data_IF_778649013923
#
_entry.id   IF_778649013923
#
_cell.length_a   1.000
_cell.length_b   1.000
_cell.length_c   1.000
_cell.angle_alpha   90.00
_cell.angle_beta   90.00
_cell.angle_gamma   90.00
#
_symmetry.space_group_name_H-M   'P 1'
#
loop_
_entity.id
_entity.type
_entity.pdbx_description
1 polymer ?
#
# COMPACT_ATOMS: atom_id res chain seq x y z
N UNK A 1 19.07 14.36 -13.95
CA UNK A 1 17.91 13.70 -14.46
C UNK A 1 17.38 13.28 -13.05
N UNK A 2 16.11 13.90 -12.49
CA UNK A 2 15.58 13.52 -11.12
C UNK A 2 14.35 12.88 -11.67
N UNK A 3 14.40 12.02 -11.45
CA UNK A 3 13.25 10.59 -11.54
C UNK A 3 11.92 11.18 -10.58
N UNK A 4 10.78 11.77 -10.84
CA UNK A 4 9.48 12.04 -10.25
C UNK A 4 8.97 10.98 -9.13
N UNK A 5 9.02 10.84 -8.25
CA UNK A 5 8.69 10.25 -6.94
C UNK A 5 8.14 9.42 -7.37
N UNK A 6 6.87 9.32 -8.32
CA UNK A 6 5.47 8.63 -9.01
C UNK A 6 6.07 7.46 -9.64
N UNK A 7 7.14 7.63 -10.94
CA UNK A 7 7.55 7.09 -12.42
C UNK A 7 8.35 6.24 -11.41
N UNK A 8 9.67 6.24 -10.58
CA UNK A 8 10.19 5.34 -10.12
C UNK A 8 10.07 4.09 -9.36
N UNK A 9 8.93 4.21 -8.89
CA UNK A 9 8.08 3.11 -8.30
C UNK A 9 7.53 2.35 -9.48
N UNK A 10 6.63 2.79 -9.95
CA UNK A 10 6.17 2.12 -11.25
C UNK A 10 7.07 1.50 -11.85
N UNK A 11 8.04 2.04 -12.66
CA UNK A 11 9.49 1.55 -13.13
C UNK A 11 9.86 0.04 -11.95
N UNK A 12 10.15 0.09 -11.13
CA UNK A 12 10.48 -0.94 -9.85
C UNK A 12 9.70 -2.16 -10.05
N UNK A 13 8.35 -2.03 -9.71
CA UNK A 13 7.30 -2.63 -9.81
C UNK A 13 7.46 -3.44 -11.66
N UNK A 14 7.27 -2.84 -12.68
CA UNK A 14 7.57 -3.05 -13.93
C UNK A 14 9.10 -4.79 -13.67
N UNK A 15 10.31 -3.87 -13.57
CA UNK A 15 10.83 -4.35 -13.46
C UNK A 15 10.88 -5.92 -12.71
N UNK A 16 10.70 -5.80 -11.27
CA UNK A 16 10.28 -6.74 -10.33
C UNK A 16 9.38 -7.66 -11.12
N UNK A 17 8.48 -7.50 -11.73
CA UNK A 17 7.54 -8.22 -12.37
C UNK A 17 8.45 -9.39 -13.86
N UNK A 18 8.81 -8.29 -14.26
CA UNK A 18 9.94 -8.93 -15.22
C UNK A 18 11.52 -9.35 -14.83
N UNK A 19 11.61 -9.52 -14.23
CA UNK A 19 12.70 -10.19 -13.48
C UNK A 19 12.07 -11.52 -12.80
N UNK A 20 11.27 -11.52 -12.21
CA UNK A 20 10.26 -12.85 -10.78
C UNK A 20 9.54 -13.47 -12.66
N UNK A 21 9.51 -13.37 -13.53
CA UNK A 21 8.77 -13.72 -15.00
C UNK A 21 10.14 -14.77 -15.70
N UNK A 22 11.52 -13.91 -16.11
CA UNK A 22 12.55 -14.30 -15.96
C UNK A 22 13.15 -15.36 -15.56
N UNK A 23 13.31 -15.25 -14.61
CA UNK A 23 13.57 -16.33 -13.45
C UNK A 23 12.72 -16.96 -13.59
N UNK A 24 11.48 -17.42 -13.68
CA UNK A 24 10.61 -18.29 -13.94
C UNK A 24 10.88 -18.97 -14.86
N UNK A 25 10.91 -18.64 -16.02
CA UNK A 25 11.24 -19.27 -17.24
C UNK A 25 12.48 -20.01 -17.22
N UNK A 26 13.66 -20.03 -16.47
CA UNK A 26 14.87 -19.98 -16.11
C UNK A 26 14.23 -21.90 -15.45
N UNK A 27 13.88 -21.45 -14.37
CA UNK A 27 13.76 -22.40 -13.55
C UNK A 27 12.90 -23.92 -14.12
N UNK A 28 11.61 -23.12 -14.88
CA UNK A 28 10.92 -24.09 -15.70
C UNK A 28 11.84 -24.99 -16.47
N UNK A 29 12.92 -24.33 -17.02
CA UNK A 29 13.65 -25.16 -17.71
C UNK A 29 14.65 -26.49 -17.40
N UNK A 30 14.77 -25.75 -15.86
CA UNK A 30 15.69 -26.77 -15.14
C UNK A 30 14.86 -27.81 -14.69
N UNK A 31 13.69 -27.68 -14.16
CA UNK A 31 13.04 -28.65 -13.81
C UNK A 31 12.52 -29.48 -15.20
N UNK A 32 12.42 -28.88 -16.37
CA UNK A 32 12.33 -30.13 -17.25
C UNK A 32 13.17 -30.43 -17.92
N UNK A 33 14.40 -29.99 -17.46
CA UNK A 33 15.73 -31.01 -18.28
C UNK A 33 15.71 -31.98 -16.76
N UNK A 34 15.68 -31.77 -15.49
CA UNK A 34 15.62 -32.71 -14.77
C UNK A 34 14.59 -33.93 -14.88
N UNK A 35 13.42 -33.27 -15.34
CA UNK A 35 12.70 -34.81 -15.64
C UNK A 35 12.82 -34.60 -17.09
N UNK A 36 12.91 -34.85 -17.82
CA UNK A 36 13.67 -35.43 -18.84
C UNK A 36 14.61 -36.45 -18.84
N UNK A 37 15.53 -36.16 -17.84
CA UNK A 37 16.82 -36.81 -17.60
C UNK A 37 16.12 -38.45 -16.37
N UNK A 38 15.67 -37.59 -15.58
CA UNK A 38 15.21 -38.77 -14.86
C UNK A 38 14.02 -39.85 -15.91
N UNK A 39 13.48 -39.40 -16.17
CA UNK A 39 12.62 -40.49 -17.54
C UNK A 39 13.37 -40.76 -18.69
N UNK A 40 14.07 -40.67 -18.98
CA UNK A 40 15.13 -40.79 -20.35
C UNK A 40 16.08 -42.35 -19.51
N UNK A 41 16.02 -42.91 -18.32
CA UNK A 41 16.10 -43.91 -17.95
C UNK A 41 14.85 -45.53 -18.15
N UNK A 42 13.76 -44.86 -18.70
CA UNK A 42 12.56 -46.19 -19.25
C UNK A 42 13.23 -46.80 -20.15
N UNK A 43 13.13 -48.27 -20.00
CA UNK A 43 12.73 -48.77 -21.02
C UNK A 43 11.46 -48.59 -22.07
N UNK A 44 11.58 -48.86 -23.27
CA UNK A 44 10.58 -49.01 -23.82
C UNK A 44 9.39 -48.70 -23.91
N UNK A 45 8.72 -47.46 -24.38
CA UNK A 45 7.49 -46.94 -24.02
C UNK A 45 6.56 -46.35 -25.71
N UNK A 46 5.69 -45.73 -25.80
CA UNK A 46 5.10 -45.36 -26.91
C UNK A 46 5.28 -43.92 -27.44
N UNK A 47 4.43 -44.14 -28.48
CA UNK A 47 4.94 -42.49 -28.99
C UNK A 47 4.58 -41.48 -28.18
N UNK A 48 3.37 -41.48 -27.25
CA UNK A 48 3.06 -40.63 -26.31
C UNK A 48 3.87 -39.78 -25.41
N UNK A 49 4.82 -40.98 -25.24
CA UNK A 49 6.30 -40.64 -23.87
C UNK A 49 7.22 -40.03 -25.17
N UNK A 50 7.76 -40.54 -25.99
CA UNK A 50 8.83 -39.88 -26.62
C UNK A 50 8.26 -37.89 -27.06
N UNK A 51 7.14 -37.84 -28.12
CA UNK A 51 6.31 -36.56 -27.49
C UNK A 51 6.17 -35.58 -26.31
N UNK A 52 6.22 -35.92 -25.68
CA UNK A 52 6.38 -35.96 -24.09
C UNK A 52 7.74 -35.92 -23.69
N UNK A 53 9.03 -36.39 -24.30
CA UNK A 53 10.56 -36.31 -23.56
C UNK A 53 11.11 -34.73 -24.99
N UNK A 54 10.54 -35.07 -25.93
CA UNK A 54 11.06 -34.20 -27.26
C UNK A 54 10.68 -32.74 -26.35
N UNK A 55 9.53 -32.35 -25.63
CA UNK A 55 8.69 -31.10 -25.36
C UNK A 55 9.33 -30.88 -23.80
N UNK A 56 9.99 -31.74 -23.32
CA UNK A 56 10.42 -31.54 -21.95
C UNK A 56 12.47 -31.11 -21.95
N UNK A 57 12.65 -31.45 -23.41
CA UNK A 57 13.80 -31.54 -23.72
C UNK A 57 13.90 -30.37 -24.95
N UNK A 58 12.94 -29.93 -25.64
CA UNK A 58 12.66 -28.30 -26.29
C UNK A 58 11.84 -27.50 -25.83
N UNK A 59 11.09 -27.03 -24.33
CA UNK A 59 10.31 -26.27 -23.76
C UNK A 59 10.92 -25.25 -23.34
N UNK A 60 10.27 -24.09 -24.08
CA UNK A 60 10.88 -22.45 -23.73
C UNK A 60 10.32 -22.11 -22.48
N UNK A 61 8.85 -22.15 -22.19
CA UNK A 61 8.45 -21.98 -20.89
C UNK A 61 7.14 -22.80 -20.94
N UNK A 62 6.58 -22.32 -19.41
CA UNK A 62 5.70 -23.32 -18.73
C UNK A 62 4.15 -22.89 -19.66
N UNK A 63 3.85 -22.10 -20.00
CA UNK A 63 2.39 -21.81 -20.95
C UNK A 63 2.79 -22.56 -22.30
N UNK A 64 3.74 -22.10 -22.93
CA UNK A 64 3.79 -23.19 -24.17
C UNK A 64 4.02 -24.65 -24.02
N UNK A 65 4.62 -25.18 -22.66
CA UNK A 65 4.80 -27.20 -22.30
C UNK A 65 3.13 -26.76 -22.22
N UNK A 66 2.12 -26.04 -21.32
CA UNK A 66 0.50 -26.39 -21.33
C UNK A 66 -0.03 -26.58 -22.45
N UNK A 67 0.24 -25.65 -23.35
CA UNK A 67 -0.57 -25.81 -24.85
C UNK A 67 0.15 -27.19 -25.62
N UNK A 68 1.28 -27.34 -25.23
CA UNK A 68 1.76 -28.49 -25.94
C UNK A 68 1.05 -29.77 -25.38
N UNK A 69 1.05 -29.61 -24.31
CA UNK A 69 0.58 -31.00 -23.57
C UNK A 69 -1.14 -30.96 -24.26
N UNK A 70 -1.90 -29.93 -24.23
CA UNK A 70 -3.30 -30.03 -24.73
C UNK A 70 -3.10 -30.62 -25.81
N UNK A 71 -1.89 -30.22 -27.03
CA UNK A 71 -2.47 -30.93 -28.40
C UNK A 71 -1.99 -31.97 -28.48
N UNK A 72 -1.30 -32.55 -27.66
CA UNK A 72 -0.56 -33.67 -27.29
C UNK A 72 -2.01 -34.75 -26.84
N UNK A 73 -2.54 -34.67 -25.68
CA UNK A 73 -3.92 -35.24 -25.31
C UNK A 73 -5.29 -35.02 -26.38
N UNK A 74 -5.09 -34.23 -27.30
CA UNK A 74 -6.00 -34.77 -28.73
C UNK A 74 -5.43 -35.24 -29.69
N UNK A 75 -4.41 -34.98 -29.86
CA UNK A 75 -3.56 -35.80 -30.96
C UNK A 75 -3.82 -37.34 -30.65
N UNK A 76 -3.28 -37.75 -29.36
CA UNK A 76 -2.88 -39.61 -29.16
C UNK A 76 -4.51 -39.93 -28.77
N UNK A 77 -5.42 -39.04 -28.41
CA UNK A 77 -7.09 -39.67 -28.03
C UNK A 77 -7.23 -40.85 -28.63
N UNK A 78 -7.09 -41.08 -29.66
CA UNK A 78 -7.70 -41.90 -30.54
C UNK A 78 -6.54 -43.15 -30.50
N UNK A 79 -5.00 -43.18 -30.13
CA UNK A 79 -4.07 -43.95 -30.55
C UNK A 79 -3.43 -44.71 -29.16
N UNK A 80 -3.58 -43.78 -28.20
CA UNK A 80 -2.81 -44.35 -26.59
C UNK A 80 -3.81 -44.49 -25.86
N UNK A 81 -3.32 -45.29 -25.05
CA UNK A 81 -4.82 -45.65 -23.89
C UNK A 81 -4.26 -44.78 -22.71
N UNK A 82 -5.45 -43.69 -22.56
CA UNK A 82 -5.72 -42.69 -21.50
C UNK A 82 -4.41 -41.75 -21.47
N UNK A 83 -4.55 -41.02 -22.95
CA UNK A 83 -3.80 -40.37 -22.99
C UNK A 83 -3.69 -38.79 -22.39
N UNK A 84 -5.07 -38.29 -22.01
CA UNK A 84 -5.13 -37.11 -21.19
C UNK A 84 -4.81 -37.77 -19.37
N UNK A 85 -5.16 -38.89 -19.50
CA UNK A 85 -4.46 -39.35 -17.76
C UNK A 85 -3.11 -38.72 -17.60
N UNK A 86 -2.48 -39.49 -18.71
CA UNK A 86 -1.15 -39.87 -18.77
C UNK A 86 -0.25 -38.35 -19.17
N UNK A 87 -0.99 -37.19 -19.49
CA UNK A 87 -0.70 -35.92 -19.74
C UNK A 87 -0.21 -35.21 -18.59
N UNK A 88 -1.83 -35.15 -17.95
CA UNK A 88 -2.10 -34.63 -16.80
C UNK A 88 -1.40 -34.25 -15.68
N UNK A 89 -0.64 -34.97 -15.61
CA UNK A 89 0.53 -34.93 -14.05
C UNK A 89 1.86 -33.73 -14.81
N UNK A 90 1.52 -33.91 -16.27
CA UNK A 90 2.90 -32.39 -16.14
C UNK A 90 2.25 -31.33 -16.83
N UNK A 91 0.62 -31.40 -16.94
CA UNK A 91 -0.35 -30.25 -16.87
C UNK A 91 -0.41 -29.22 -15.86
N UNK A 92 -0.41 -30.41 -14.80
CA UNK A 92 -0.51 -29.78 -13.30
C UNK A 92 0.54 -29.03 -13.02
N UNK A 93 1.67 -29.88 -13.13
CA UNK A 93 3.35 -29.81 -12.31
C UNK A 93 3.40 -28.41 -13.15
N UNK A 94 3.41 -27.99 -14.83
CA UNK A 94 3.09 -26.82 -15.70
C UNK A 94 2.24 -25.98 -14.89
N UNK A 95 1.02 -25.93 -15.18
CA UNK A 95 -0.06 -25.27 -14.23
C UNK A 95 0.16 -24.33 -12.54
N UNK A 96 1.06 -25.32 -11.88
CA UNK A 96 1.21 -25.01 -10.50
C UNK A 96 2.27 -24.28 -10.60
N UNK A 97 3.47 -24.35 -11.36
CA UNK A 97 4.54 -23.68 -11.98
C UNK A 97 3.91 -22.19 -12.15
N UNK A 98 3.28 -22.05 -13.22
CA UNK A 98 3.03 -21.23 -13.63
C UNK A 98 2.34 -20.23 -12.68
N UNK A 99 1.43 -20.56 -11.80
CA UNK A 99 0.30 -20.50 -11.32
C UNK A 99 1.16 -19.67 -9.74
N UNK A 100 2.53 -20.35 -9.62
CA UNK A 100 3.81 -19.68 -8.29
C UNK A 100 4.21 -18.92 -8.67
N UNK A 101 4.85 -18.49 -10.03
CA UNK A 101 5.35 -17.70 -10.71
C UNK A 101 4.34 -16.12 -11.09
N UNK A 102 3.21 -16.39 -11.19
CA UNK A 102 1.94 -15.55 -11.10
C UNK A 102 1.52 -14.71 -9.77
N UNK A 103 2.08 -15.39 -8.90
CA UNK A 103 1.01 -15.25 -7.77
C UNK A 103 2.77 -14.40 -7.13
N UNK A 104 3.95 -14.90 -7.26
CA UNK A 104 5.29 -14.50 -7.14
C UNK A 104 5.13 -12.97 -7.21
N UNK A 105 5.17 -12.61 -8.71
CA UNK A 105 5.41 -11.58 -9.51
C UNK A 105 4.03 -10.61 -8.71
N UNK A 106 3.07 -10.80 -8.62
CA UNK A 106 1.92 -10.04 -7.71
C UNK A 106 2.10 -9.89 -6.59
N UNK A 107 2.63 -10.55 -5.81
CA UNK A 107 3.55 -10.29 -4.36
C UNK A 107 4.56 -9.46 -4.27
N UNK A 108 5.50 -9.30 -5.00
CA UNK A 108 6.47 -8.73 -5.74
C UNK A 108 6.19 -7.42 -5.80
N UNK A 109 5.68 -7.20 -6.34
CA UNK A 109 4.95 -5.67 -6.57
C UNK A 109 3.62 -5.36 -5.22
N UNK A 110 3.24 -6.13 -4.71
CA UNK A 110 2.40 -5.28 -3.02
C UNK A 110 4.11 -5.34 -2.19
N UNK A 111 4.62 -6.38 -1.99
CA UNK A 111 5.82 -5.76 -0.79
C UNK A 111 6.19 -4.36 -1.60
N UNK A 112 6.68 -3.76 -2.57
CA UNK A 112 7.30 -2.61 -2.83
C UNK A 112 6.11 -1.45 -2.71
N UNK A 113 5.44 -1.48 -2.91
CA UNK A 113 4.09 -0.83 -2.47
C UNK A 113 3.83 -0.49 -1.18
N UNK A 114 3.82 -1.86 -0.46
CA UNK A 114 3.65 -1.38 1.05
C UNK A 114 4.51 -1.17 1.90
N UNK A 115 5.02 -0.15 2.64
CA UNK A 115 5.64 -0.05 4.27
C UNK A 115 7.56 0.11 3.46
N UNK A 116 7.93 -0.09 2.10
CA UNK A 116 9.10 0.29 2.30
C UNK A 116 9.23 1.78 2.53
N UNK A 117 9.93 1.87 3.82
CA UNK A 117 10.39 3.65 4.16
C UNK A 117 11.56 3.98 3.36
N UNK A 118 11.59 4.06 2.51
CA UNK A 118 12.52 4.85 1.52
C UNK A 118 12.69 6.38 1.85
N UNK A 119 14.24 6.44 1.90
CA UNK A 119 14.30 8.11 2.21
C UNK A 119 14.54 9.35 0.72
N UNK A 120 13.44 9.44 0.59
CA UNK A 120 13.04 10.17 -0.37
C UNK A 120 14.27 11.51 -0.47
N UNK A 121 15.53 11.26 -1.42
CA UNK A 121 16.53 12.06 -1.01
C UNK A 121 15.22 13.15 -2.95
N UNK A 122 15.22 14.42 -2.44
CA UNK A 122 15.17 15.14 -3.15
C UNK A 122 16.08 16.35 -3.19
N UNK A 123 17.08 17.16 -4.42
CA UNK A 123 16.91 18.22 -4.68
C UNK A 123 16.60 19.69 -4.25
N UNK A 124 14.94 19.16 -4.58
CA UNK A 124 13.52 20.36 -4.61
C UNK A 124 12.94 19.99 -3.23
N UNK A 125 13.14 18.99 -2.66
CA UNK A 125 12.31 19.50 -0.73
C UNK A 125 12.62 20.92 -0.13
N UNK A 126 11.29 21.27 0.38
CA UNK A 126 10.82 22.46 1.05
C UNK A 126 9.46 22.79 1.29
N UNK A 127 9.20 23.93 1.63
CA UNK A 127 8.10 24.40 1.82
C UNK A 127 7.64 24.94 0.66
N UNK A 128 5.74 24.57 0.80
CA UNK A 128 5.17 25.22 -0.39
C UNK A 128 4.97 26.91 -0.44
N UNK A 129 5.93 27.63 -1.06
CA UNK A 129 5.93 29.44 -1.16
C UNK A 129 4.09 29.54 -1.84
N UNK A 130 3.50 29.96 -0.88
CA UNK A 130 1.96 30.31 -1.60
C UNK A 130 2.18 31.12 -2.18
N UNK A 131 3.01 32.22 -2.16
CA UNK A 131 3.18 33.32 -2.82
C UNK A 131 3.77 32.93 -4.11
N UNK A 132 4.15 31.85 -4.39
CA UNK A 132 4.70 31.86 -5.69
C UNK A 132 3.85 30.48 -6.70
N UNK A 133 2.91 30.42 -6.22
CA UNK A 133 1.52 29.34 -6.74
C UNK A 133 1.19 30.07 -7.84
N UNK A 134 0.99 30.36 -8.83
CA UNK A 134 1.32 31.05 -10.30
C UNK A 134 0.74 30.42 -11.09
N UNK A 135 1.47 29.45 -11.34
CA UNK A 135 1.35 27.45 -12.50
C UNK A 135 -0.57 26.82 -11.91
N UNK A 136 -1.19 26.68 -13.19
CA UNK A 136 -2.33 26.09 -12.45
C UNK A 136 -1.88 24.77 -12.24
N UNK A 137 -0.38 23.93 -12.72
CA UNK A 137 -0.28 22.34 -12.30
C UNK A 137 0.11 22.49 -10.63
N UNK A 138 0.81 23.41 -10.54
CA UNK A 138 0.82 23.55 -8.66
C UNK A 138 -0.36 23.28 -7.85
N UNK A 139 -1.11 24.39 -8.24
CA UNK A 139 -2.59 24.20 -7.92
C UNK A 139 -3.61 23.01 -7.83
N UNK A 140 -3.43 22.00 -9.19
CA UNK A 140 -3.80 20.64 -9.38
C UNK A 140 -3.26 19.52 -8.14
N UNK A 141 -2.03 19.41 -8.36
CA UNK A 141 -1.05 19.13 -6.95
C UNK A 141 -1.39 18.71 -5.85
N UNK A 142 -1.89 20.55 -5.35
CA UNK A 142 -2.08 20.54 -3.96
C UNK A 142 -3.42 20.50 -4.14
N UNK A 143 -4.23 19.72 -4.68
CA UNK A 143 -5.70 19.70 -4.92
C UNK A 143 -5.81 18.45 -4.29
N UNK A 144 -4.55 17.71 -5.85
CA UNK A 144 -5.22 16.07 -5.77
C UNK A 144 -4.13 15.92 -4.41
N UNK A 145 -3.31 16.30 -3.65
CA UNK A 145 -2.85 16.19 -2.19
C UNK A 145 -3.48 16.37 -0.93
N UNK A 146 -4.44 17.51 -1.09
CA UNK A 146 -4.92 17.44 -0.06
C UNK A 146 -6.70 16.80 -0.12
N UNK A 147 -7.17 16.06 -1.31
CA UNK A 147 -8.31 15.74 -1.73
C UNK A 147 -7.90 13.81 -1.27
N UNK A 148 -5.99 13.46 -1.20
CA UNK A 148 -5.82 12.26 -0.69
C UNK A 148 -5.65 12.34 0.81
N UNK A 149 -5.13 13.17 1.39
CA UNK A 149 -5.31 13.69 2.54
C UNK A 149 -6.51 13.47 3.25
N UNK A 150 -7.52 14.23 2.85
CA UNK A 150 -8.57 14.24 3.22
C UNK A 150 -9.30 12.86 3.59
N UNK A 151 -9.37 12.26 1.99
CA UNK A 151 -9.48 11.12 1.90
C UNK A 151 -9.07 9.67 3.19
N UNK A 152 -7.58 9.96 3.31
CA UNK A 152 -7.30 9.51 4.42
C UNK A 152 -7.59 9.50 6.19
N UNK A 153 -7.93 10.92 5.86
CA UNK A 153 -8.55 11.47 7.34
C UNK A 153 -9.89 10.77 7.20
N UNK A 154 -10.58 10.72 6.44
CA UNK A 154 -11.56 10.23 6.66
C UNK A 154 -12.16 8.75 6.90
N UNK A 155 -11.29 8.32 6.05
CA UNK A 155 -11.18 6.49 6.17
C UNK A 155 -10.51 5.62 7.22
N UNK A 156 -9.35 6.26 7.64
CA UNK A 156 -8.22 6.03 8.95
C UNK A 156 -8.50 6.75 10.30
N UNK A 157 -9.01 6.85 9.95
CA UNK A 157 -8.91 8.21 11.77
C UNK A 157 -10.64 8.14 11.71
N UNK A 158 -11.58 8.96 10.93
CA UNK A 158 -12.65 8.92 11.02
C UNK A 158 -13.71 8.02 11.35
N UNK A 159 -13.50 6.88 10.50
CA UNK A 159 -13.71 6.19 10.09
C UNK A 159 -15.17 6.15 9.25
N UNK A 160 -15.37 6.79 8.92
CA UNK A 160 -16.35 7.76 7.58
C UNK A 160 -16.69 7.46 6.47
N UNK A 161 -15.34 7.10 5.66
CA UNK A 161 -15.62 6.81 3.91
C UNK A 161 -15.54 5.11 4.34
N UNK A 162 -15.59 4.68 3.70
CA UNK A 162 -15.90 2.73 2.92
C UNK A 162 -14.85 2.85 1.91
N UNK A 163 -14.24 3.58 1.23
CA UNK A 163 -13.08 3.50 0.50
C UNK A 163 -12.40 3.03 1.04
N UNK A 164 -11.54 1.51 0.63
CA UNK A 164 -10.58 1.14 0.71
C UNK A 164 -9.34 2.38 0.84
N UNK A 165 -8.11 2.26 1.62
CA UNK A 165 -7.48 3.48 1.62
C UNK A 165 -5.95 2.55 2.64
N UNK A 166 -5.14 2.32 2.27
CA UNK A 166 -3.78 1.80 3.24
C UNK A 166 -3.72 2.46 4.34
N UNK A 167 -4.26 2.29 5.29
CA UNK A 167 -4.04 3.28 6.76
C UNK A 167 -2.66 3.05 6.91
N UNK A 168 -1.82 2.12 6.68
CA UNK A 168 -0.25 2.27 6.72
C UNK A 168 0.29 2.75 6.83
N UNK A 169 0.78 3.93 6.17
CA UNK A 169 1.15 4.94 5.44
C UNK A 169 1.88 6.27 6.34
N UNK A 170 1.20 6.48 7.41
CA UNK A 170 2.30 6.78 8.70
C UNK A 170 2.12 6.17 9.46
N UNK A 171 3.27 6.33 10.29
CA UNK A 171 4.06 5.83 11.34
C UNK A 171 3.35 5.51 12.67
N UNK A 172 2.50 6.44 12.86
CA UNK A 172 0.93 6.81 14.07
C UNK A 172 0.20 7.02 13.47
N UNK A 173 -1.26 6.29 13.90
CA UNK A 173 -2.42 6.36 13.42
C UNK A 173 -3.38 8.04 14.37
N UNK A 174 -2.99 8.24 15.41
CA UNK A 174 -3.03 9.17 15.90
C UNK A 174 -2.23 9.88 16.73
N UNK A 175 -2.12 11.14 17.31
CA UNK A 175 -1.62 11.33 18.30
C UNK A 175 -2.86 11.09 19.75
N UNK A 176 -1.72 10.76 21.01
CA UNK A 176 -2.43 10.35 21.90
C UNK A 176 -2.93 11.32 22.62
N UNK A 177 -4.35 11.82 23.09
CA UNK A 177 -4.93 12.75 23.31
C UNK A 177 -5.30 12.11 24.68
N UNK A 178 -4.69 12.74 26.16
CA UNK A 178 -5.49 12.90 27.54
C UNK A 178 -6.48 13.82 27.62
N UNK A 179 -7.35 13.32 27.97
CA UNK A 179 -8.38 14.47 28.42
C UNK A 179 -8.60 14.26 29.78
N UNK A 180 -8.83 15.84 30.16
CA UNK A 180 -9.18 15.86 31.88
C UNK A 180 -9.83 16.81 32.23
N UNK A 181 -10.69 16.72 32.87
CA UNK A 181 -11.56 17.52 33.43
C UNK A 181 -11.12 18.33 34.20
N UNK A 182 -11.25 20.12 33.53
CA UNK A 182 -10.49 21.18 34.69
C UNK A 182 -11.94 21.75 35.39
N UNK A 183 -11.76 22.39 36.51
CA UNK A 183 -12.61 22.78 37.49
C UNK A 183 -12.99 24.35 37.13
N UNK A 184 -11.83 25.22 36.29
CA UNK A 184 -11.71 26.38 36.65
C UNK A 184 -11.66 26.67 35.07
N UNK A 185 -12.84 27.32 34.68
CA UNK A 185 -13.07 28.63 33.57
C UNK A 185 -11.95 29.13 33.31
N UNK A 186 -11.56 29.69 32.27
CA UNK A 186 -10.41 31.03 32.24
C UNK A 186 -11.19 32.25 31.95
N UNK A 187 -12.00 32.67 31.84
CA UNK A 187 -13.39 33.73 31.72
C UNK A 187 -14.18 34.30 32.71
N UNK A 188 -14.77 35.17 32.97
CA UNK A 188 -15.93 35.86 34.13
C UNK A 188 -16.70 34.54 34.19
N UNK A 189 -16.81 34.38 35.51
CA UNK A 189 -17.91 33.44 36.03
C UNK A 189 -19.32 33.42 35.36
N UNK A 190 -19.84 34.69 35.24
CA UNK A 190 -20.94 34.62 34.71
C UNK A 190 -21.38 34.31 32.70
N UNK A 191 -19.80 33.94 31.85
CA UNK A 191 -19.96 34.02 30.84
C UNK A 191 -19.21 32.21 30.47
N UNK A 192 -18.93 31.55 31.88
CA UNK A 192 -18.73 30.07 31.96
C UNK A 192 -20.23 29.55 31.74
N UNK A 193 -20.08 28.20 30.95
CA UNK A 193 -21.17 27.10 31.46
C UNK A 193 -21.24 26.72 32.50
N UNK A 194 -22.66 26.91 33.27
CA UNK A 194 -22.61 26.69 34.43
C UNK A 194 -22.32 27.41 35.19
N UNK A 195 -22.84 28.89 35.03
CA UNK A 195 -22.55 30.33 35.74
C UNK A 195 -23.53 29.83 36.93
N UNK A 196 -23.01 30.65 38.18
CA UNK A 196 -24.26 31.10 39.37
C UNK A 196 -25.20 31.32 38.77
N UNK A 197 -26.39 30.21 39.67
CA UNK A 197 -27.69 30.60 39.38
C UNK A 197 -28.35 29.67 38.04
N UNK A 198 -27.18 29.03 37.13
CA UNK A 198 -28.02 28.31 36.37
C UNK A 198 -27.75 26.58 36.65
N UNK A 199 -28.39 25.45 35.95
CA UNK A 199 -28.66 24.50 36.71
C UNK A 199 -27.66 23.38 35.97
N UNK A 200 -26.63 24.01 34.87
CA UNK A 200 -25.47 23.38 34.44
C UNK A 200 -24.53 23.30 35.37
N UNK A 201 -23.51 22.19 35.65
CA UNK A 201 -21.99 22.14 35.81
C UNK A 201 -21.37 23.11 35.04
N UNK A 202 -20.51 23.62 36.03
CA UNK A 202 -18.96 24.05 35.22
C UNK A 202 -18.41 22.63 34.81
N UNK A 203 -18.52 23.34 33.28
CA UNK A 203 -17.53 22.18 32.41
C UNK A 203 -16.26 22.70 31.72
N UNK A 204 -15.10 22.62 31.90
CA UNK A 204 -13.67 22.78 31.62
C UNK A 204 -12.97 21.79 31.21
N UNK A 205 -12.87 21.34 29.74
CA UNK A 205 -11.70 20.23 29.41
C UNK A 205 -10.15 20.95 29.18
N UNK A 206 -8.91 19.97 29.62
CA UNK A 206 -8.17 20.05 29.39
C UNK A 206 -7.76 18.78 28.58
N UNK A 207 -6.97 19.18 26.86
CA UNK A 207 -6.40 18.38 26.08
C UNK A 207 -4.64 18.02 26.20
N UNK A 208 -4.17 17.20 26.30
CA UNK A 208 -2.20 17.28 26.32
C UNK A 208 -2.32 16.09 25.16
N UNK A 209 -1.58 16.67 24.04
CA UNK A 209 -1.39 15.49 22.98
C UNK A 209 -0.34 14.57 23.83
N UNK A 210 0.63 14.76 24.67
CA UNK A 210 1.46 14.42 24.89
C UNK A 210 2.83 15.00 24.18
N UNK A 211 4.17 14.47 24.42
CA UNK A 211 4.83 14.76 23.48
C UNK A 211 4.91 13.97 22.03
N UNK A 212 5.16 15.06 20.75
CA UNK A 212 4.73 14.73 19.35
C UNK A 212 6.15 14.74 18.70
N UNK A 213 7.37 13.73 18.13
CA UNK A 213 8.22 13.78 17.70
C UNK A 213 7.91 14.02 16.05
N UNK A 214 8.83 15.08 15.84
CA UNK A 214 8.69 15.44 14.22
C UNK A 214 8.92 14.26 13.02
N UNK A 215 9.92 13.57 13.50
CA UNK A 215 9.79 12.32 12.24
C UNK A 215 9.04 11.05 12.93
N UNK A 216 8.79 10.94 14.13
CA UNK A 216 8.36 9.59 14.54
C UNK A 216 6.38 10.01 14.49
N UNK A 217 6.39 10.95 14.55
CA UNK A 217 4.64 11.02 14.73
C UNK A 217 4.50 11.93 13.69
N UNK A 218 5.12 13.09 12.97
CA UNK A 218 4.51 14.08 11.42
C UNK A 218 5.25 13.45 10.97
N UNK A 219 6.62 12.51 10.61
CA UNK A 219 7.19 11.59 9.04
C UNK A 219 7.59 12.90 8.47
N UNK A 220 8.40 14.19 9.18
CA UNK A 220 9.39 15.32 9.02
C UNK A 220 10.84 14.24 9.35
N UNK A 221 11.49 14.47 7.93
CA UNK A 221 12.29 13.59 8.12
C UNK A 221 13.59 14.49 8.49
N UNK A 222 14.13 14.45 9.44
CA UNK A 222 15.45 14.90 10.20
C UNK A 222 16.53 13.96 10.67
N UNK A 223 17.50 14.00 10.97
CA UNK A 223 18.77 13.98 11.97
C UNK A 223 18.15 13.93 13.30
N UNK A 224 18.53 12.68 14.53
CA UNK A 224 18.33 12.83 15.75
C UNK A 224 18.51 14.22 16.24
N UNK A 225 19.35 14.85 15.85
CA UNK A 225 20.03 15.92 16.78
C UNK A 225 19.31 17.18 15.92
N UNK A 226 18.24 17.26 15.05
CA UNK A 226 17.55 18.13 14.40
C UNK A 226 15.94 18.14 14.58
N UNK A 227 15.78 16.99 15.23
CA UNK A 227 14.66 16.56 15.77
C UNK A 227 13.85 17.68 16.78
N UNK A 228 12.31 17.78 16.72
CA UNK A 228 11.63 18.57 17.00
C UNK A 228 10.50 18.35 17.98
N UNK A 229 10.72 18.15 19.20
CA UNK A 229 9.14 17.83 20.18
C UNK A 229 8.67 18.70 20.50
N UNK A 230 7.37 18.50 19.68
CA UNK A 230 5.75 19.61 20.00
C UNK A 230 5.37 19.16 21.38
N UNK A 231 4.49 19.63 22.27
CA UNK A 231 3.78 18.94 23.33
C UNK A 231 1.79 20.01 22.86
N UNK A 232 0.96 19.96 22.36
CA UNK A 232 -0.36 20.82 22.08
C UNK A 232 -1.28 20.57 23.58
N UNK A 233 -1.08 21.85 24.21
CA UNK A 233 -2.19 22.14 25.73
C UNK A 233 -2.86 22.92 25.25
N UNK A 234 -4.10 22.46 25.38
CA UNK A 234 -5.57 22.75 24.51
C UNK A 234 -6.79 22.98 26.07
N UNK A 235 -6.84 23.88 26.44
CA UNK A 235 -7.93 24.49 27.34
C UNK A 235 -9.16 24.75 26.79
N UNK A 236 -10.57 24.06 26.51
CA UNK A 236 -11.71 24.43 26.41
C UNK A 236 -12.85 24.78 27.13
N UNK A 237 -12.96 25.83 26.97
CA UNK A 237 -14.44 26.26 28.05
C UNK A 237 -15.62 25.80 27.58
N UNK A 238 -16.74 26.02 27.42
CA UNK A 238 -18.21 26.18 26.67
C UNK A 238 -18.49 27.83 27.00
N UNK A 239 -18.48 28.68 26.69
CA UNK A 239 -18.87 29.37 26.99
C UNK A 239 -20.60 30.15 26.54
N UNK A 240 -21.09 30.82 27.51
CA UNK A 240 -22.83 31.71 27.32
C UNK A 240 -21.85 32.88 27.01
N UNK A 241 -22.75 33.03 25.82
CA UNK A 241 -22.30 34.54 25.02
C UNK A 241 -23.46 35.58 24.83
N UNK A 242 -24.83 35.10 25.05
CA UNK A 242 -26.34 36.03 25.48
C UNK A 242 -25.53 37.07 26.44
N UNK A 243 -25.89 38.80 25.85
CA UNK A 243 -25.54 39.73 26.94
C UNK A 243 -23.88 40.24 26.55
N UNK A 244 -23.05 39.53 25.83
CA UNK A 244 -21.46 39.54 25.84
C UNK A 244 -21.18 39.64 24.60
N UNK A 245 -22.29 39.71 23.39
CA UNK A 245 -22.31 40.00 22.38
C UNK A 245 -22.43 41.03 21.44
N UNK A 246 -21.40 42.30 20.98
CA UNK A 246 -22.11 43.10 19.55
C UNK A 246 -22.02 42.68 18.50
N UNK A 247 -23.16 42.94 17.87
CA UNK A 247 -22.94 42.22 16.16
C UNK A 247 -22.44 43.82 15.86
N UNK A 248 -21.30 43.70 14.87
CA UNK A 248 -20.91 45.16 14.37
C UNK A 248 -22.30 45.17 12.80
N UNK A 249 -22.87 46.26 12.85
CA UNK A 249 -23.30 46.54 10.97
C UNK A 249 -22.32 45.75 9.85
N UNK A 250 -22.64 45.18 9.50
CA UNK A 250 -22.15 44.80 8.29
C UNK A 250 -21.71 46.59 7.35
N UNK A 251 -21.03 47.10 7.09
CA UNK A 251 -20.97 48.25 6.05
C UNK A 251 -20.66 47.62 4.51
#
# INVERSE_FOLDING_TARGET
MSMDGSDGGLYLVAFLALFVRWSGTHLWGIFCFAAFIVRAKATFRDGLFYDQQAMLRNSGSDSGALWQIVKMGTQWRKTSRRPMLRSLYLAVFAGLHLAAFAVAGIFSAKITGTNSKILLCSDQCGTLNFTILTSPRQFQYLRVDAAVSANHIATCFLNTSSTPVNCDSYVRNKPSWKLSEEESCPFADEMCYGAPGTSASKISVHLDSGPIDSTLDLVINAPPQDRVTLQRLLKYAPLWTDGFRSLKPQE
#
